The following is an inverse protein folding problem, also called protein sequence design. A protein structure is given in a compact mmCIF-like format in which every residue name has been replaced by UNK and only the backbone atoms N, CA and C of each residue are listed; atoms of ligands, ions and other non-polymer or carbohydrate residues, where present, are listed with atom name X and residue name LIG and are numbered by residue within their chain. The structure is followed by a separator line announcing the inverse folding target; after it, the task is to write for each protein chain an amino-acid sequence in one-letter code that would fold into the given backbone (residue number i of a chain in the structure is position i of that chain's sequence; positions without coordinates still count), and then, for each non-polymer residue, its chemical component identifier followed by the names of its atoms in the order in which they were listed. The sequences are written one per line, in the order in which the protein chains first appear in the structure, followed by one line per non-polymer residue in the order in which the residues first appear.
data_IF_467022418941
#
_entry.id   IF_467022418941
#
_cell.length_a   1.000
_cell.length_b   1.000
_cell.length_c   1.000
_cell.angle_alpha   90.00
_cell.angle_beta   90.00
_cell.angle_gamma   90.00
#
_symmetry.space_group_name_H-M   'P 1'
#
loop_
_entity.id
_entity.type
_entity.pdbx_description
1 polymer ?
#
# COMPACT_ATOMS: atom_id res chain seq x y z
N UNK A 1 6.23 13.60 -1.07
CA UNK A 1 5.73 14.60 0.25
C UNK A 1 4.11 14.46 0.75
N UNK A 2 4.22 14.35 2.08
CA UNK A 2 3.59 14.18 2.68
C UNK A 2 3.03 15.68 3.89
N UNK A 3 1.82 15.94 3.58
CA UNK A 3 1.41 17.06 4.57
C UNK A 3 0.41 16.56 5.94
N UNK A 4 0.32 17.32 6.75
CA UNK A 4 -1.15 17.17 7.59
C UNK A 4 -1.46 17.93 8.30
N UNK A 5 -2.75 18.02 8.96
CA UNK A 5 -3.07 19.21 9.24
C UNK A 5 -4.05 18.37 10.59
N UNK A 6 -3.91 18.00 12.07
CA UNK A 6 -4.19 17.78 13.39
C UNK A 6 -5.14 18.76 14.09
N UNK A 7 -5.80 18.83 14.68
CA UNK A 7 -6.93 19.56 15.02
C UNK A 7 -7.84 18.99 16.43
N UNK A 8 -8.41 20.34 17.66
CA UNK A 8 -9.84 19.52 18.12
C UNK A 8 -10.89 20.69 17.54
N UNK A 9 -12.26 19.71 17.13
CA UNK A 9 -12.97 20.23 16.83
C UNK A 9 -14.00 20.87 17.66
N UNK A 10 -14.00 20.23 19.11
CA UNK A 10 -14.40 20.31 20.31
C UNK A 10 -13.47 20.09 20.98
N UNK A 11 -14.28 20.25 22.92
CA UNK A 11 -12.94 19.50 23.86
C UNK A 11 -13.07 17.89 24.07
N UNK A 12 -14.00 17.52 23.25
CA UNK A 12 -14.64 16.02 23.03
C UNK A 12 -13.59 15.73 21.54
N UNK A 13 -14.18 16.22 20.74
CA UNK A 13 -13.48 15.47 19.07
C UNK A 13 -12.87 15.92 18.74
N UNK A 14 -11.88 15.35 18.19
CA UNK A 14 -10.45 15.91 17.39
C UNK A 14 -10.80 15.33 16.05
N UNK A 15 -10.20 16.08 15.06
CA UNK A 15 -10.38 15.44 13.70
C UNK A 15 -8.59 15.86 13.24
N UNK A 16 -8.02 14.78 12.06
CA UNK A 16 -6.86 14.86 11.19
C UNK A 16 -7.27 14.54 10.06
N UNK A 17 -6.37 15.40 8.95
CA UNK A 17 -6.35 15.46 7.64
C UNK A 17 -4.51 15.14 7.37
N UNK A 18 -4.85 14.21 6.12
CA UNK A 18 -3.00 13.85 6.21
C UNK A 18 -3.24 13.42 4.29
N UNK A 19 -2.36 14.92 4.13
CA UNK A 19 -2.41 14.58 2.22
C UNK A 19 -0.73 14.48 1.59
N UNK A 20 -1.07 13.12 1.04
CA UNK A 20 0.49 12.95 0.52
C UNK A 20 0.32 12.31 -0.91
N UNK A 21 1.43 13.31 -1.58
CA UNK A 21 1.46 13.25 -2.96
C UNK A 21 2.94 12.33 -3.46
N UNK A 22 2.90 11.49 -4.52
CA UNK A 22 4.46 11.38 -4.92
C UNK A 22 4.24 11.19 -6.41
N UNK A 23 5.24 11.57 -7.03
CA UNK A 23 5.56 11.92 -8.42
C UNK A 23 5.74 10.58 -9.09
N UNK A 24 5.01 9.12 -8.78
CA UNK A 24 5.62 8.17 -9.35
C UNK A 24 6.91 7.51 -9.68
N UNK A 25 7.41 6.49 -9.69
CA UNK A 25 8.80 6.02 -9.50
C UNK A 25 8.48 4.97 -10.93
N UNK A 26 9.86 4.79 -11.63
CA UNK A 26 10.09 3.65 -12.12
C UNK A 26 10.07 2.39 -11.85
N UNK A 27 9.21 1.00 -12.17
CA UNK A 27 9.19 -0.01 -11.79
C UNK A 27 10.47 -0.90 -12.29
N UNK A 28 10.45 -1.61 -11.16
CA UNK A 28 11.81 -2.89 -11.50
C UNK A 28 10.92 -4.09 -11.66
N UNK A 29 11.44 -4.45 -12.86
CA UNK A 29 10.48 -5.90 -13.52
C UNK A 29 11.20 -7.39 -12.89
N UNK A 30 10.53 -8.22 -12.26
CA UNK A 30 11.44 -9.43 -12.09
C UNK A 30 10.18 -10.48 -12.79
N UNK A 31 11.18 -11.29 -13.84
CA UNK A 31 10.65 -12.51 -14.26
C UNK A 31 9.72 -13.49 -13.54
N UNK A 32 8.34 -13.79 -14.99
CA UNK A 32 7.51 -14.63 -13.65
C UNK A 32 7.82 -15.61 -14.77
N UNK A 33 8.52 -16.53 -15.44
CA UNK A 33 8.48 -17.46 -16.66
C UNK A 33 9.52 -18.34 -16.42
N UNK A 34 9.17 -19.87 -15.76
CA UNK A 34 9.78 -20.80 -15.87
C UNK A 34 10.70 -21.93 -14.87
N UNK A 35 9.55 -22.15 -13.81
CA UNK A 35 10.12 -23.09 -12.80
C UNK A 35 9.19 -24.29 -13.38
N UNK A 36 9.66 -25.29 -13.81
CA UNK A 36 9.20 -26.71 -13.80
C UNK A 36 10.55 -27.09 -12.97
N UNK A 37 10.26 -26.53 -11.91
CA UNK A 37 11.26 -27.50 -10.64
C UNK A 37 10.75 -29.02 -10.29
N UNK A 38 11.09 -29.99 -10.82
CA UNK A 38 11.33 -31.51 -10.64
C UNK A 38 12.40 -31.37 -9.51
N UNK A 39 11.53 -31.15 -8.18
CA UNK A 39 12.57 -31.66 -7.09
C UNK A 39 12.90 -32.87 -7.17
N UNK A 40 14.20 -33.07 -7.58
CA UNK A 40 14.98 -33.92 -7.23
C UNK A 40 15.54 -34.04 -5.61
N UNK A 41 15.54 -35.46 -5.15
CA UNK A 41 15.84 -34.73 -3.41
C UNK A 41 17.35 -35.22 -3.26
N UNK A 42 18.28 -34.59 -3.74
CA UNK A 42 19.56 -34.44 -3.57
C UNK A 42 19.91 -32.98 -4.77
N UNK A 43 20.55 -32.19 -3.15
CA UNK A 43 21.20 -30.85 -3.12
C UNK A 43 22.06 -30.19 -4.06
N UNK A 44 21.79 -31.02 -5.76
CA UNK A 44 22.19 -29.63 -6.45
C UNK A 44 21.40 -29.03 -7.49
N UNK A 45 21.55 -27.79 -7.57
CA UNK A 45 20.68 -26.88 -8.56
C UNK A 45 21.49 -27.12 -9.72
N UNK A 46 20.81 -28.05 -10.79
CA UNK A 46 21.51 -28.17 -12.03
C UNK A 46 20.37 -26.57 -12.69
N UNK A 47 21.36 -25.62 -13.27
CA UNK A 47 20.67 -24.38 -13.94
C UNK A 47 20.97 -24.68 -15.53
N UNK A 48 20.04 -26.04 -15.97
CA UNK A 48 20.53 -26.20 -17.06
C UNK A 48 20.28 -24.70 -17.79
N UNK A 49 20.64 -23.98 -18.51
CA UNK A 49 20.56 -22.60 -19.43
C UNK A 49 20.00 -22.89 -20.55
N UNK A 50 18.52 -22.64 -20.51
CA UNK A 50 18.16 -22.73 -22.15
C UNK A 50 18.86 -22.02 -22.95
N UNK A 51 18.91 -21.87 -23.83
CA UNK A 51 19.57 -21.17 -24.96
C UNK A 51 18.91 -19.59 -25.18
N UNK A 52 20.04 -18.89 -24.37
CA UNK A 52 19.35 -17.40 -24.29
C UNK A 52 19.07 -16.89 -26.08
N UNK A 53 17.85 -17.00 -25.99
CA UNK A 53 17.25 -16.07 -27.28
C UNK A 53 17.59 -14.64 -26.55
N UNK A 54 18.23 -13.72 -26.65
CA UNK A 54 18.02 -12.00 -25.90
C UNK A 54 16.71 -12.08 -26.72
N UNK A 55 15.56 -12.08 -25.62
CA UNK A 55 14.19 -11.62 -25.24
C UNK A 55 14.45 -9.81 -26.10
N UNK A 56 14.37 -9.98 -27.66
CA UNK A 56 14.21 -8.53 -28.12
C UNK A 56 13.34 -7.65 -27.18
N UNK A 57 14.18 -6.61 -27.09
CA UNK A 57 13.33 -6.11 -25.86
C UNK A 57 13.95 -5.71 -24.52
N UNK A 58 14.57 -4.20 -24.92
CA UNK A 58 14.78 -3.02 -23.37
C UNK A 58 13.54 -2.44 -23.07
N UNK A 59 12.60 -3.45 -22.81
CA UNK A 59 11.10 -3.43 -22.00
C UNK A 59 11.48 -2.38 -20.84
N UNK A 60 12.05 -0.99 -21.10
CA UNK A 60 11.83 0.10 -19.97
C UNK A 60 10.83 -0.37 -19.38
N UNK A 61 10.66 -0.72 -18.15
CA UNK A 61 9.85 -0.79 -17.70
C UNK A 61 8.81 0.35 -17.12
N UNK A 62 7.68 0.68 -17.19
CA UNK A 62 7.01 1.87 -17.47
C UNK A 62 7.04 2.61 -16.40
N UNK A 63 7.24 3.92 -16.44
CA UNK A 63 7.37 4.55 -15.16
C UNK A 63 5.37 4.60 -14.69
N UNK A 64 5.33 4.51 -13.08
CA UNK A 64 4.19 5.21 -12.60
C UNK A 64 3.85 6.96 -12.72
N UNK A 65 2.66 6.36 -13.04
CA UNK A 65 2.14 7.84 -12.74
C UNK A 65 2.43 9.11 -11.49
N UNK A 66 2.22 10.16 -11.43
CA UNK A 66 1.99 10.33 -9.68
C UNK A 66 0.77 10.37 -8.93
N UNK A 67 0.90 10.51 -7.90
CA UNK A 67 -0.72 10.16 -6.64
C UNK A 67 -0.68 10.71 -5.92
N UNK A 68 -1.92 10.93 -5.21
CA UNK A 68 -2.37 11.71 -4.44
C UNK A 68 -2.97 11.38 -3.68
N UNK A 69 -2.75 10.75 -2.64
CA UNK A 69 -3.57 9.86 -1.50
C UNK A 69 -3.79 11.11 -0.46
N UNK A 70 -5.18 10.71 0.04
CA UNK A 70 -5.78 11.61 1.38
C UNK A 70 -6.56 10.55 2.59
N UNK A 71 -5.69 11.00 3.93
CA UNK A 71 -6.40 9.87 4.74
C UNK A 71 -6.91 11.27 5.99
N UNK A 72 -8.43 10.43 6.47
CA UNK A 72 -9.15 11.36 7.24
C UNK A 72 -9.82 11.10 8.61
N UNK A 73 -9.45 11.25 9.51
CA UNK A 73 -9.96 10.94 10.76
C UNK A 73 -10.36 11.74 11.56
N UNK A 74 -11.49 11.51 12.29
CA UNK A 74 -12.34 11.42 13.62
C UNK A 74 -12.21 10.90 14.98
N UNK A 75 -12.08 11.74 15.45
CA UNK A 75 -11.72 10.78 17.41
C UNK A 75 -12.43 11.80 18.46
N UNK A 76 -13.10 10.87 19.30
CA UNK A 76 -13.62 11.39 20.45
C UNK A 76 -12.83 11.33 21.63
N UNK A 77 -12.55 12.05 22.55
CA UNK A 77 -11.33 11.61 23.88
C UNK A 77 -12.69 11.31 25.05
N UNK A 78 -12.88 10.33 25.44
CA UNK A 78 -13.44 10.03 26.79
C UNK A 78 -13.03 9.49 27.90
N UNK A 79 -12.78 10.82 29.11
CA UNK A 79 -12.75 9.46 30.52
C UNK A 79 -13.02 8.92 31.27
N UNK A 80 -13.00 8.00 31.76
CA UNK A 80 -13.49 6.90 32.25
C UNK A 80 -12.93 6.53 33.46
N UNK A 81 -13.36 4.80 33.44
CA UNK A 81 -12.08 3.79 34.31
C UNK A 81 -12.32 2.83 34.21
N UNK A 82 -11.50 2.10 34.09
CA UNK A 82 -11.27 0.36 33.62
C UNK A 82 -10.87 -0.44 34.56
N UNK A 83 -11.33 -1.23 35.14
CA UNK A 83 -10.81 -2.60 36.19
C UNK A 83 -10.27 -1.45 37.51
N UNK A 84 -10.72 -0.67 37.72
CA UNK A 84 -10.50 0.50 38.64
C UNK A 84 -9.26 1.37 38.73
N UNK A 85 -8.73 1.50 37.58
CA UNK A 85 -8.12 2.41 37.41
C UNK A 85 -8.32 3.63 36.45
N UNK A 86 -7.88 4.68 36.56
CA UNK A 86 -8.56 5.48 35.37
C UNK A 86 -7.70 5.47 34.14
N UNK A 87 -8.91 5.92 33.06
CA UNK A 87 -8.42 5.22 31.60
C UNK A 87 -9.45 6.29 30.88
N UNK A 88 -8.32 7.01 29.64
CA UNK A 88 -8.95 7.83 28.86
C UNK A 88 -9.36 6.57 27.79
N UNK A 89 -10.32 6.38 27.27
CA UNK A 89 -10.78 6.27 25.87
C UNK A 89 -10.91 6.99 24.83
N UNK A 90 -10.14 6.26 23.23
CA UNK A 90 -10.46 6.97 22.29
C UNK A 90 -10.78 6.29 21.09
N UNK A 91 -12.14 6.26 20.95
CA UNK A 91 -12.60 5.81 19.82
C UNK A 91 -12.36 6.49 18.37
N UNK A 92 -11.84 6.39 17.54
CA UNK A 92 -11.69 6.22 16.45
C UNK A 92 -12.45 6.09 14.60
N UNK A 93 -12.86 6.91 13.98
CA UNK A 93 -12.83 6.27 12.38
C UNK A 93 -11.81 6.86 11.43
N UNK A 94 -10.85 5.98 10.59
CA UNK A 94 -10.60 6.56 9.85
C UNK A 94 -10.71 6.17 8.59
N UNK A 95 -10.52 7.12 7.73
CA UNK A 95 -10.94 6.92 6.24
C UNK A 95 -9.61 7.07 5.95
N UNK A 96 -9.06 5.70 5.07
CA UNK A 96 -7.57 5.49 4.45
C UNK A 96 -7.95 5.38 2.72
N UNK A 97 -6.86 6.69 1.96
CA UNK A 97 -7.24 6.44 0.73
C UNK A 97 -8.37 7.19 0.29
N UNK A 98 -8.72 7.98 0.75
CA UNK A 98 -9.86 8.29 0.30
C UNK A 98 -10.14 8.90 -1.20
N UNK A 99 -9.13 9.10 -2.30
CA UNK A 99 -9.12 9.39 -3.70
C UNK A 99 -8.88 8.47 -4.35
N UNK A 100 -9.36 7.12 -3.90
CA UNK A 100 -8.77 5.92 -4.47
C UNK A 100 -7.76 5.97 -4.96
N UNK A 101 -6.36 6.66 -5.04
CA UNK A 101 -5.27 6.81 -5.97
C UNK A 101 -4.16 6.14 -5.39
N UNK A 102 -4.10 4.79 -5.48
CA UNK A 102 -2.73 4.15 -5.55
C UNK A 102 -2.23 3.56 -4.80
N UNK A 103 -2.89 2.25 -3.69
CA UNK A 103 -2.02 1.55 -3.01
C UNK A 103 -1.96 0.17 -3.38
N UNK A 104 -2.07 0.14 -4.82
CA UNK A 104 -1.25 -0.99 -5.73
C UNK A 104 0.30 -1.75 -5.62
N UNK A 105 0.94 -2.41 -4.80
CA UNK A 105 2.45 -2.68 -4.93
C UNK A 105 2.85 -3.38 -5.77
N UNK A 106 2.06 -4.23 -6.48
CA UNK A 106 2.65 -4.96 -7.21
C UNK A 106 1.86 -4.50 -8.69
N UNK A 107 2.60 -4.64 -10.15
CA UNK A 107 1.94 -4.26 -10.99
C UNK A 107 2.33 -5.57 -12.40
N UNK A 108 1.51 -5.74 -13.46
CA UNK A 108 1.76 -6.81 -13.78
C UNK A 108 1.85 -6.42 -15.54
N UNK A 109 2.62 -6.31 -16.53
CA UNK A 109 3.15 -5.75 -17.55
C UNK A 109 3.13 -7.17 -18.70
N UNK A 110 2.79 -6.97 -19.88
CA UNK A 110 2.55 -7.47 -20.92
C UNK A 110 3.01 -6.69 -22.33
N UNK A 111 4.66 -6.65 -22.59
CA UNK A 111 4.53 -5.92 -23.71
C UNK A 111 4.61 -5.84 -24.78
N UNK A 112 4.46 -7.24 -24.88
CA UNK A 112 3.30 -7.71 -26.72
C UNK A 112 1.88 -7.36 -26.56
N UNK A 113 1.79 -6.67 -25.72
CA UNK A 113 -0.09 -6.65 -25.37
C UNK A 113 -0.58 -5.50 -25.34
N UNK A 114 0.42 -4.49 -24.43
CA UNK A 114 -0.16 -3.49 -24.08
C UNK A 114 1.36 -2.75 -23.17
N UNK A 115 1.14 -1.46 -24.20
CA UNK A 115 2.31 -0.39 -23.28
C UNK A 115 2.28 0.06 -22.01
N UNK A 116 0.97 0.03 -21.62
CA UNK A 116 1.19 0.23 -19.98
C UNK A 116 0.95 -1.17 -18.79
N UNK A 117 1.60 -0.86 -18.07
CA UNK A 117 1.60 -1.67 -16.45
C UNK A 117 -0.24 -1.91 -15.82
N UNK A 118 -0.66 -2.63 -15.50
CA UNK A 118 -1.60 -3.03 -14.83
C UNK A 118 -1.28 -3.16 -13.35
N UNK A 119 -2.15 -2.64 -12.49
CA UNK A 119 -2.21 -2.68 -11.19
C UNK A 119 -2.97 -4.41 -11.03
N UNK A 120 -1.97 -5.31 -10.02
CA UNK A 120 -2.61 -6.35 -9.76
C UNK A 120 -3.60 -6.64 -8.70
N UNK A 121 -3.25 -5.94 -7.87
CA UNK A 121 -4.73 -5.03 -6.95
C UNK A 121 -5.06 -3.79 -6.50
N UNK A 122 -5.85 -3.09 -6.17
CA UNK A 122 -5.74 -1.70 -6.03
C UNK A 122 -6.60 -1.43 -4.32
N UNK A 123 -6.22 -0.92 -3.74
CA UNK A 123 -6.85 -0.66 -2.17
C UNK A 123 -7.97 -0.10 -2.48
N UNK A 124 -8.73 0.09 -2.24
CA UNK A 124 -9.94 0.86 -2.57
C UNK A 124 -10.03 1.72 -1.09
N UNK A 125 -10.63 2.89 -1.10
CA UNK A 125 -11.35 3.42 0.05
C UNK A 125 -11.03 2.86 1.48
N UNK A 126 -10.45 2.25 2.47
CA UNK A 126 -10.91 1.81 3.16
C UNK A 126 -11.49 2.39 4.96
N UNK A 127 -12.66 2.54 4.92
CA UNK A 127 -13.23 2.88 6.73
C UNK A 127 -12.07 1.83 7.25
N UNK A 128 -11.70 2.45 8.47
CA UNK A 128 -11.27 1.54 9.86
C UNK A 128 -11.89 2.48 11.10
N UNK A 129 -12.71 1.48 11.98
CA UNK A 129 -13.10 1.69 13.36
C UNK A 129 -11.97 1.06 14.06
N UNK A 130 -11.81 1.45 15.44
CA UNK A 130 -10.76 1.60 16.31
C UNK A 130 -11.09 2.28 17.44
N UNK A 131 -10.43 1.91 18.44
CA UNK A 131 -10.50 2.30 20.23
C UNK A 131 -9.26 2.38 20.68
N UNK A 132 -8.64 3.35 20.98
CA UNK A 132 -7.42 3.54 22.03
C UNK A 132 -7.69 3.87 23.33
N UNK A 133 -6.91 2.93 24.23
CA UNK A 133 -7.04 3.12 25.31
C UNK A 133 -5.61 3.72 26.39
N UNK A 134 -5.82 4.63 27.10
CA UNK A 134 -4.12 4.72 27.63
C UNK A 134 -5.09 4.87 29.27
N UNK A 135 -3.83 4.44 30.21
CA UNK A 135 -4.01 4.08 31.26
C UNK A 135 -3.34 5.54 32.02
#
# INVERSE_FOLDING_TARGET
LTTGLDGRITDLLGGSVRVSYGDGLPLSSVPVFGTDATATPDGAIDVETPPEEPLRGDAVAPTLDGFLRVDLEISAGVDGSLGGRDARFRPYLRVVNALDRRDALFFYFEPWRSPGARAVAERSVLPVLGLEVTF
#
